data_IF_136741987967
#
_entry.id   IF_136741987967
#
_cell.length_a   1.000
_cell.length_b   1.000
_cell.length_c   1.000
_cell.angle_alpha   90.00
_cell.angle_beta   90.00
_cell.angle_gamma   90.00
#
_symmetry.space_group_name_H-M   'P 1'
#
loop_
_entity.id
_entity.type
_entity.pdbx_description
1 polymer ?
#
# COMPACT_ATOMS: atom_id res chain seq x y z
N UNK A 1 -10.06 10.20 42.14
CA UNK A 1 -8.83 10.78 41.09
C UNK A 1 -9.19 10.11 39.88
N UNK A 2 -9.63 11.17 39.16
CA UNK A 2 -9.80 10.73 37.73
C UNK A 2 -8.32 9.48 36.81
N UNK A 3 -9.12 8.56 36.46
CA UNK A 3 -7.68 7.63 36.02
C UNK A 3 -7.20 8.54 34.37
N UNK A 4 -5.95 8.22 34.34
CA UNK A 4 -5.25 9.31 33.17
C UNK A 4 -5.51 8.97 31.72
N UNK A 5 -5.18 9.34 30.58
CA UNK A 5 -5.80 9.20 29.37
C UNK A 5 -5.21 7.62 29.02
N UNK A 6 -3.74 7.91 29.17
CA UNK A 6 -3.47 6.78 29.12
C UNK A 6 -3.36 5.67 29.92
N UNK A 7 -4.15 5.19 31.17
CA UNK A 7 -4.50 4.21 31.75
C UNK A 7 -4.92 3.18 31.46
N UNK A 8 -4.38 1.63 31.49
CA UNK A 8 -4.56 0.57 30.93
C UNK A 8 -5.70 0.23 30.81
N UNK A 9 -6.89 0.80 31.85
CA UNK A 9 -8.72 0.41 31.74
C UNK A 9 -8.92 1.22 30.89
N UNK A 10 -8.56 2.36 30.99
CA UNK A 10 -9.23 3.57 29.72
C UNK A 10 -9.20 2.95 28.16
N UNK A 11 -7.59 2.41 27.91
CA UNK A 11 -7.29 1.88 26.57
C UNK A 11 -7.90 0.75 26.05
N UNK A 12 -7.85 -0.29 27.39
CA UNK A 12 -8.75 -1.61 27.34
C UNK A 12 -10.68 -1.22 26.64
N UNK A 13 -11.00 -0.44 27.59
CA UNK A 13 -12.39 -0.25 26.96
C UNK A 13 -12.63 0.70 25.77
N UNK A 14 -11.60 1.32 25.25
CA UNK A 14 -11.26 1.84 24.04
C UNK A 14 -11.41 0.67 22.81
N UNK A 15 -10.20 0.13 23.27
CA UNK A 15 -10.28 -0.67 22.15
C UNK A 15 -11.18 -2.22 21.95
N UNK A 16 -12.26 -2.37 22.97
CA UNK A 16 -13.08 -3.22 22.51
C UNK A 16 -14.51 -2.18 22.09
N UNK A 17 -14.56 -1.36 22.40
CA UNK A 17 -15.53 -0.20 21.65
C UNK A 17 -15.12 -0.13 20.02
N UNK A 18 -13.39 0.11 19.74
CA UNK A 18 -13.00 0.02 18.27
C UNK A 18 -13.80 -0.98 17.85
N UNK A 19 -13.31 -2.61 18.51
CA UNK A 19 -13.56 -3.62 17.62
C UNK A 19 -14.46 -3.94 17.36
N UNK A 20 -15.99 -3.51 18.09
CA UNK A 20 -17.45 -3.62 18.23
C UNK A 20 -18.17 -2.83 16.97
N UNK A 21 -18.56 -1.84 17.64
CA UNK A 21 -19.39 -1.27 16.70
C UNK A 21 -18.98 0.14 15.76
N UNK A 22 -17.86 0.21 15.77
CA UNK A 22 -16.71 1.73 15.26
C UNK A 22 -16.30 0.89 14.15
N UNK A 23 -16.02 -0.28 14.36
CA UNK A 23 -15.19 -1.13 13.29
C UNK A 23 -16.57 -0.75 12.11
N UNK A 24 -17.39 -1.43 12.55
CA UNK A 24 -18.13 -1.28 10.87
C UNK A 24 -18.56 -0.34 10.42
N UNK A 25 -18.73 0.75 11.05
CA UNK A 25 -19.29 1.99 10.31
C UNK A 25 -18.11 2.34 9.40
N UNK A 26 -16.38 2.04 10.23
CA UNK A 26 -15.99 2.58 9.24
C UNK A 26 -16.03 1.57 8.10
N UNK A 27 -15.71 0.43 8.04
CA UNK A 27 -15.65 -0.69 7.04
C UNK A 27 -16.72 -0.47 5.78
N UNK A 28 -18.08 -0.25 6.65
CA UNK A 28 -19.45 -0.17 5.55
C UNK A 28 -19.19 1.51 4.73
N UNK A 29 -18.32 2.54 5.90
CA UNK A 29 -18.12 3.88 4.31
C UNK A 29 -17.21 3.76 3.44
N UNK A 30 -16.29 2.51 4.24
CA UNK A 30 -15.19 2.35 3.01
C UNK A 30 -15.47 1.79 1.92
N UNK A 31 -16.24 0.46 2.02
CA UNK A 31 -16.94 -0.01 0.60
C UNK A 31 -18.05 0.82 0.14
N UNK A 32 -18.86 1.94 0.59
CA UNK A 32 -19.34 2.72 -0.15
C UNK A 32 -18.45 4.11 -1.29
N UNK A 33 -17.27 4.26 -0.59
CA UNK A 33 -16.52 4.93 -1.13
C UNK A 33 -15.78 4.30 -2.18
N UNK A 34 -15.65 2.94 -2.20
CA UNK A 34 -15.16 2.54 -2.80
C UNK A 34 -15.94 2.20 -4.44
N UNK A 35 -17.38 1.60 -3.65
CA UNK A 35 -18.57 1.23 -4.89
C UNK A 35 -18.71 2.73 -6.38
N UNK A 36 -18.54 3.95 -4.91
CA UNK A 36 -18.73 5.31 -5.78
C UNK A 36 -17.20 5.41 -6.97
N UNK A 37 -16.51 5.05 -6.32
CA UNK A 37 -15.12 5.19 -7.22
C UNK A 37 -15.15 4.48 -8.53
N UNK A 38 -15.30 3.42 -8.23
CA UNK A 38 -15.31 2.49 -9.33
C UNK A 38 -16.63 2.40 -10.45
N UNK A 39 -17.60 3.06 -9.81
CA UNK A 39 -18.75 3.40 -10.70
C UNK A 39 -18.34 4.94 -11.94
N UNK A 40 -17.48 5.40 -10.97
CA UNK A 40 -17.34 7.31 -11.85
C UNK A 40 -16.27 6.44 -12.52
N UNK A 41 -15.11 5.66 -12.02
CA UNK A 41 -14.37 5.16 -13.54
C UNK A 41 -14.91 4.78 -14.51
N UNK A 42 -16.00 3.98 -14.51
CA UNK A 42 -16.56 3.08 -15.36
C UNK A 42 -17.35 4.29 -16.21
N UNK A 43 -18.13 4.97 -15.71
CA UNK A 43 -18.82 6.53 -16.29
C UNK A 43 -17.37 7.31 -17.00
N UNK A 44 -16.52 6.94 -16.39
CA UNK A 44 -15.30 8.32 -17.43
C UNK A 44 -15.36 7.08 -19.02
N UNK A 45 -14.59 5.90 -18.39
CA UNK A 45 -14.35 5.07 -19.63
C UNK A 45 -15.10 5.34 -20.53
N UNK A 46 -16.55 4.86 -19.99
CA UNK A 46 -17.66 4.89 -20.93
C UNK A 46 -17.95 6.43 -22.17
N UNK A 47 -17.62 7.54 -21.18
CA UNK A 47 -17.47 8.55 -21.95
C UNK A 47 -16.51 8.66 -22.63
N UNK A 48 -15.22 8.35 -22.32
CA UNK A 48 -13.84 8.43 -23.35
C UNK A 48 -14.08 7.80 -24.62
N UNK A 49 -14.42 6.64 -24.37
CA UNK A 49 -14.97 5.76 -25.26
C UNK A 49 -16.27 6.07 -26.54
N UNK A 50 -16.96 6.73 -26.01
CA UNK A 50 -17.93 7.51 -27.05
C UNK A 50 -17.38 8.36 -27.77
N UNK A 51 -16.81 9.62 -26.98
CA UNK A 51 -15.96 10.82 -27.38
C UNK A 51 -15.10 10.27 -28.62
N UNK A 52 -14.42 9.19 -28.28
CA UNK A 52 -13.18 8.27 -29.20
C UNK A 52 -14.19 8.23 -30.76
N UNK A 53 -15.26 7.26 -30.44
CA UNK A 53 -16.42 7.03 -31.86
C UNK A 53 -16.70 7.78 -32.04
N UNK A 54 -17.38 9.30 -31.33
CA UNK A 54 -17.85 10.81 -32.00
C UNK A 54 -16.50 11.46 -33.38
N UNK A 55 -15.56 11.46 -32.29
CA UNK A 55 -13.87 11.95 -33.26
C UNK A 55 -13.62 11.02 -34.73
N UNK A 56 -13.66 9.63 -34.40
CA UNK A 56 -13.72 8.77 -35.50
C UNK A 56 -14.46 8.91 -36.38
N UNK A 57 -15.41 9.22 -35.98
CA UNK A 57 -16.93 9.40 -37.15
C UNK A 57 -16.66 10.72 -38.23
N UNK A 58 -16.46 11.86 -37.34
CA UNK A 58 -16.26 13.05 -37.62
C UNK A 58 -14.78 13.02 -38.71
N UNK A 59 -14.02 12.61 -38.19
CA UNK A 59 -12.24 12.15 -39.05
C UNK A 59 -12.45 11.65 -40.56
N UNK A 60 -13.26 10.23 -40.59
CA UNK A 60 -13.79 9.53 -41.67
C UNK A 60 -14.95 10.37 -42.65
N UNK A 61 -14.96 11.74 -42.29
CA UNK A 61 -15.50 12.41 -43.53
C UNK A 61 -14.38 13.97 -43.42
N UNK A 62 -13.24 13.69 -43.21
CA UNK A 62 -12.60 15.27 -43.18
C UNK A 62 -11.17 14.90 -44.19
N UNK A 63 -10.99 13.69 -44.22
CA UNK A 63 -9.51 13.11 -44.73
C UNK A 63 -9.78 12.99 -46.14
N UNK A 64 -10.22 13.48 -47.12
CA UNK A 64 -9.72 13.96 -48.71
C UNK A 64 -9.14 15.63 -49.25
N UNK A 65 -8.81 16.11 -48.52
CA UNK A 65 -8.01 17.63 -48.82
C UNK A 65 -6.86 17.84 -47.77
N UNK A 66 -5.65 17.93 -48.26
CA UNK A 66 -4.22 18.72 -47.80
C UNK A 66 -3.51 17.79 -47.12
N UNK A 67 -2.84 17.19 -47.98
CA UNK A 67 -0.95 16.95 -47.32
C UNK A 67 -0.24 18.36 -47.43
N UNK A 68 0.90 18.64 -46.50
CA UNK A 68 1.60 19.55 -46.29
C UNK A 68 1.59 20.25 -45.09
N UNK A 69 2.40 20.43 -44.27
CA UNK A 69 3.33 21.14 -43.34
C UNK A 69 3.99 20.43 -42.51
N UNK A 70 5.08 20.08 -42.45
CA UNK A 70 6.15 20.23 -41.80
C UNK A 70 6.39 21.87 -41.56
N UNK A 71 6.42 22.14 -39.65
CA UNK A 71 7.72 22.72 -39.25
C UNK A 71 7.65 22.56 -37.64
N UNK A 72 8.79 22.10 -37.41
CA UNK A 72 9.50 22.77 -36.30
C UNK A 72 8.61 23.47 -35.09
N UNK A 73 8.89 22.55 -33.84
CA UNK A 73 8.75 23.12 -32.41
C UNK A 73 9.66 22.65 -31.30
N UNK A 74 10.47 22.80 -31.23
CA UNK A 74 11.41 22.76 -30.60
C UNK A 74 10.90 23.27 -28.94
N UNK A 75 10.50 22.26 -28.06
CA UNK A 75 9.78 22.73 -27.11
C UNK A 75 10.78 22.04 -25.85
N UNK A 76 11.93 22.38 -25.65
CA UNK A 76 12.34 22.64 -23.90
C UNK A 76 11.77 21.70 -22.99
N UNK A 77 13.21 20.85 -22.83
CA UNK A 77 13.63 20.61 -20.89
C UNK A 77 13.26 19.29 -20.68
N UNK A 78 13.98 18.01 -20.78
CA UNK A 78 14.12 17.05 -19.95
C UNK A 78 14.48 17.28 -18.37
N UNK A 79 13.98 18.04 -17.63
CA UNK A 79 14.26 18.38 -16.34
C UNK A 79 14.21 17.21 -15.69
N UNK A 80 15.12 16.29 -15.66
CA UNK A 80 15.04 15.02 -14.47
C UNK A 80 15.41 15.62 -13.15
N UNK A 81 14.63 16.13 -12.29
CA UNK A 81 15.77 16.01 -10.74
C UNK A 81 16.59 15.26 -10.60
N UNK A 82 18.09 15.08 -10.85
CA UNK A 82 18.75 13.83 -10.68
C UNK A 82 18.67 14.11 -9.08
N UNK A 83 17.82 13.07 -8.12
CA UNK A 83 17.73 13.13 -6.65
C UNK A 83 19.15 12.84 -6.24
N UNK A 84 19.28 13.09 -5.10
CA UNK A 84 20.92 13.34 -4.54
C UNK A 84 20.49 11.51 -3.27
N UNK A 85 21.58 10.80 -4.33
CA UNK A 85 21.42 9.64 -3.19
C UNK A 85 22.10 10.10 -2.08
N UNK A 86 21.37 9.73 -1.10
CA UNK A 86 20.71 9.76 0.02
C UNK A 86 20.85 8.72 0.73
N UNK A 87 22.55 8.47 0.82
CA UNK A 87 22.67 6.66 1.16
C UNK A 87 21.72 6.85 2.40
N UNK A 88 20.94 5.57 2.81
CA UNK A 88 20.46 5.30 3.74
C UNK A 88 21.62 5.03 5.31
N UNK A 89 21.98 6.48 6.21
CA UNK A 89 22.90 6.23 6.98
C UNK A 89 21.81 4.90 8.23
N UNK A 90 22.52 3.70 7.87
CA UNK A 90 22.48 2.36 8.55
C UNK A 90 22.02 2.74 10.07
N UNK A 91 21.53 3.78 10.95
CA UNK A 91 21.32 3.60 12.82
C UNK A 91 21.43 2.39 13.16
N UNK A 92 22.49 1.56 13.23
CA UNK A 92 22.86 0.20 14.03
C UNK A 92 22.21 0.69 15.28
N UNK A 93 21.08 0.17 15.76
CA UNK A 93 20.98 0.28 17.30
C UNK A 93 21.86 -0.32 18.31
N UNK A 94 22.49 0.31 18.75
CA UNK A 94 23.63 0.00 19.90
C UNK A 94 22.90 -0.49 21.29
N UNK A 95 23.05 -2.05 21.07
CA UNK A 95 22.94 -3.06 22.03
C UNK A 95 22.97 -2.78 22.96
N UNK A 96 21.71 -2.30 23.42
CA UNK A 96 21.87 -2.09 24.83
C UNK A 96 21.96 -3.11 26.07
N UNK A 97 22.28 -2.76 27.13
CA UNK A 97 22.60 -4.08 28.03
C UNK A 97 21.31 -4.53 28.53
N UNK A 98 20.50 -4.00 28.27
CA UNK A 98 18.72 -5.11 28.20
C UNK A 98 18.87 -6.16 27.57
N UNK A 99 19.34 -5.87 26.14
CA UNK A 99 18.98 -7.51 25.53
C UNK A 99 19.97 -8.65 25.67
N UNK A 100 20.92 -8.03 26.10
CA UNK A 100 22.30 -9.27 26.79
C UNK A 100 21.22 -10.40 27.77
N UNK A 101 20.11 -9.66 28.78
CA UNK A 101 20.15 -10.20 29.81
C UNK A 101 18.50 -11.63 28.90
N UNK A 102 17.83 -11.23 27.91
CA UNK A 102 16.92 -12.13 26.69
C UNK A 102 17.78 -13.04 26.18
N UNK A 103 18.52 -12.83 25.71
CA UNK A 103 19.66 -13.38 24.48
C UNK A 103 20.29 -14.88 25.65
N UNK A 104 20.59 -14.45 26.96
CA UNK A 104 20.96 -15.47 27.74
C UNK A 104 19.60 -16.76 28.05
N UNK A 105 18.63 -16.06 28.33
CA UNK A 105 17.37 -16.86 28.48
C UNK A 105 17.19 -18.14 27.11
N UNK A 106 16.85 -17.15 25.87
CA UNK A 106 16.69 -17.60 25.08
C UNK A 106 17.33 -19.27 24.14
N UNK A 107 18.50 -19.00 24.62
CA UNK A 107 19.68 -19.98 24.81
C UNK A 107 20.02 -21.14 25.60
N UNK A 108 19.19 -21.49 26.52
CA UNK A 108 19.39 -22.27 27.76
C UNK A 108 18.38 -23.67 27.54
N UNK A 109 17.14 -23.44 26.77
CA UNK A 109 16.69 -24.28 26.50
C UNK A 109 16.47 -25.18 25.46
N UNK A 110 17.01 -25.55 24.34
CA UNK A 110 17.96 -26.05 23.37
C UNK A 110 18.56 -27.32 23.19
N UNK A 111 18.49 -27.67 25.09
CA UNK A 111 18.79 -28.86 25.29
C UNK A 111 18.19 -30.06 26.19
N UNK A 112 17.11 -30.79 25.57
CA UNK A 112 16.98 -31.98 26.08
C UNK A 112 15.01 -31.93 25.52
N UNK A 113 15.49 -33.11 24.40
CA UNK A 113 14.36 -33.07 23.80
C UNK A 113 13.91 -33.58 22.18
N UNK A 114 15.50 -34.47 22.09
CA UNK A 114 15.02 -34.88 20.47
C UNK A 114 15.66 -36.23 20.50
N UNK A 115 14.91 -37.12 21.36
CA UNK A 115 14.79 -38.51 20.90
C UNK A 115 13.71 -39.15 20.71
N UNK A 116 13.06 -39.12 19.95
CA UNK A 116 11.39 -39.81 19.44
C UNK A 116 11.32 -39.25 17.97
N UNK A 117 11.33 -40.40 17.42
CA UNK A 117 10.85 -40.37 16.04
C UNK A 117 11.30 -39.92 14.69
N UNK A 118 12.05 -40.54 14.12
CA UNK A 118 12.53 -40.76 12.53
C UNK A 118 13.44 -42.36 12.66
N UNK A 119 13.05 -43.27 11.81
CA UNK A 119 12.01 -43.27 10.44
C UNK A 119 12.59 -45.30 10.30
N UNK A 120 11.73 -46.24 10.62
CA UNK A 120 12.10 -47.55 10.04
C UNK A 120 11.20 -47.64 8.65
N UNK A 121 12.09 -47.22 7.08
CA UNK A 121 11.81 -47.62 5.65
C UNK A 121 12.68 -48.09 5.42
N UNK A 122 12.72 -49.80 4.85
CA UNK A 122 13.45 -50.07 3.43
C UNK A 122 14.68 -50.42 3.60
N UNK A 123 15.02 -51.47 3.52
CA UNK A 123 15.23 -52.42 2.38
C UNK A 123 15.64 -54.03 3.14
#
# INVERSE_FOLDING_TARGET
>A
MAKSLRSKPKLRAKSIKRNNEFAKFVDERDQRLFAKIQANLERQKAQAEAEAKATANEASNAVETAETAETDASAMGEDKPQEPAVEPKQHMPKNSKKEKKYRVRAGRNRKVGRQGRSRSLVF
#
